data_IF_372600762590
#
_entry.id   IF_372600762590
#
_cell.length_a   1.000
_cell.length_b   1.000
_cell.length_c   1.000
_cell.angle_alpha   90.00
_cell.angle_beta   90.00
_cell.angle_gamma   90.00
#
_symmetry.space_group_name_H-M   'P 1'
#
loop_
_entity.id
_entity.type
_entity.pdbx_description
1 polymer ?
#
# COMPACT_ATOMS: atom_id res chain seq x y z
N UNK A 1 19.74 -14.52 -53.81
CA UNK A 1 17.93 -14.78 -52.58
C UNK A 1 18.40 -15.31 -51.12
N UNK A 2 18.57 -15.16 -50.50
CA UNK A 2 19.03 -15.49 -49.23
C UNK A 2 17.84 -15.84 -48.58
N UNK A 3 17.68 -17.13 -48.35
CA UNK A 3 16.49 -17.76 -47.98
C UNK A 3 16.91 -17.50 -46.20
N UNK A 4 15.60 -16.95 -45.61
CA UNK A 4 15.53 -17.11 -44.14
C UNK A 4 15.22 -18.31 -43.95
N UNK A 5 15.38 -19.50 -43.37
CA UNK A 5 14.98 -20.56 -42.55
C UNK A 5 14.54 -20.09 -41.51
N UNK A 6 12.89 -19.77 -41.49
CA UNK A 6 12.53 -19.48 -39.93
C UNK A 6 12.35 -20.81 -38.89
N UNK A 7 13.05 -21.10 -38.14
CA UNK A 7 13.41 -22.19 -37.04
C UNK A 7 11.89 -22.17 -36.37
N UNK A 8 11.17 -23.31 -36.84
CA UNK A 8 9.56 -23.28 -36.11
C UNK A 8 9.68 -23.31 -34.55
N UNK A 9 10.81 -23.74 -34.44
CA UNK A 9 10.88 -24.25 -32.23
C UNK A 9 11.26 -21.94 -31.79
N UNK A 10 11.36 -21.80 -32.97
CA UNK A 10 11.42 -19.89 -32.06
C UNK A 10 9.91 -19.37 -31.81
N UNK A 11 9.05 -19.77 -32.15
CA UNK A 11 7.57 -19.43 -31.53
C UNK A 11 7.29 -20.13 -30.06
N UNK A 12 8.24 -20.50 -29.51
CA UNK A 12 7.37 -21.52 -28.09
C UNK A 12 7.93 -20.63 -26.96
N UNK A 13 6.98 -19.20 -26.32
CA UNK A 13 7.69 -18.51 -25.41
C UNK A 13 8.38 -19.28 -24.43
N UNK A 14 9.03 -18.38 -23.92
CA UNK A 14 10.30 -19.39 -22.75
C UNK A 14 9.34 -19.38 -21.68
N UNK A 15 9.74 -19.94 -20.55
CA UNK A 15 8.80 -20.10 -19.42
C UNK A 15 8.10 -19.03 -18.85
N UNK A 16 9.03 -17.88 -18.66
CA UNK A 16 8.63 -16.07 -18.36
C UNK A 16 8.14 -16.16 -19.15
N UNK A 17 7.77 -15.72 -20.45
CA UNK A 17 6.79 -15.26 -21.41
C UNK A 17 5.64 -16.08 -20.89
N UNK A 18 5.65 -17.17 -21.05
CA UNK A 18 4.11 -18.32 -20.56
C UNK A 18 3.53 -17.76 -19.43
N UNK A 19 4.36 -17.78 -18.32
CA UNK A 19 3.87 -17.09 -17.10
C UNK A 19 3.62 -15.89 -17.08
N UNK A 20 4.32 -14.78 -17.57
CA UNK A 20 3.90 -13.22 -17.89
C UNK A 20 2.37 -13.03 -18.60
N UNK A 21 2.33 -14.07 -20.15
CA UNK A 21 1.20 -14.31 -20.71
C UNK A 21 -0.58 -14.95 -19.53
N UNK A 22 0.35 -15.78 -18.87
CA UNK A 22 -1.14 -16.11 -17.90
C UNK A 22 -1.34 -15.54 -17.11
N UNK A 23 -0.53 -14.91 -16.37
CA UNK A 23 -0.75 -13.92 -15.47
C UNK A 23 -1.46 -12.83 -15.99
N UNK A 24 -0.85 -11.89 -17.04
CA UNK A 24 -1.43 -10.95 -18.07
C UNK A 24 -3.03 -11.28 -18.62
N UNK A 25 -3.42 -12.45 -18.68
CA UNK A 25 -4.36 -12.89 -18.54
C UNK A 25 -5.55 -13.29 -17.76
N UNK A 26 -5.44 -13.60 -16.53
CA UNK A 26 -5.84 -14.20 -15.21
C UNK A 26 -6.39 -13.22 -14.48
N UNK A 27 -5.21 -11.92 -14.74
CA UNK A 27 -5.60 -10.29 -13.74
C UNK A 27 -6.59 -9.83 -14.25
N UNK A 28 -7.02 -9.36 -15.24
CA UNK A 28 -8.23 -9.00 -15.71
C UNK A 28 -9.21 -10.28 -15.25
N UNK A 29 -9.17 -11.35 -15.32
CA UNK A 29 -10.21 -12.09 -15.81
C UNK A 29 -10.87 -12.12 -13.66
N UNK A 30 -10.01 -12.24 -12.55
CA UNK A 30 -10.12 -12.22 -11.29
C UNK A 30 -10.74 -10.73 -11.33
N UNK A 31 -10.28 -9.66 -11.76
CA UNK A 31 -11.06 -8.27 -11.61
C UNK A 31 -12.57 -8.42 -11.92
N UNK A 32 -12.40 -8.70 -13.07
CA UNK A 32 -13.60 -9.08 -14.21
C UNK A 32 -15.03 -10.16 -13.01
N UNK A 33 -14.63 -10.76 -12.20
CA UNK A 33 -15.08 -12.14 -11.02
C UNK A 33 -15.50 -11.17 -10.36
N UNK A 34 -14.08 -10.34 -9.72
CA UNK A 34 -14.30 -9.50 -8.58
C UNK A 34 -15.62 -8.50 -8.32
N UNK A 35 -15.67 -7.64 -9.47
CA UNK A 35 -16.88 -6.87 -10.21
C UNK A 35 -18.11 -7.17 -9.97
N UNK A 36 -18.10 -8.17 -10.67
CA UNK A 36 -18.65 -9.30 -11.06
C UNK A 36 -19.88 -9.39 -9.61
N UNK A 37 -19.38 -10.14 -8.73
CA UNK A 37 -19.32 -10.59 -7.33
C UNK A 37 -19.97 -9.09 -6.90
N UNK A 38 -18.83 -8.35 -6.91
CA UNK A 38 -19.67 -7.14 -5.97
C UNK A 38 -21.01 -6.28 -6.95
N UNK A 39 -20.77 -6.36 -8.03
CA UNK A 39 -21.71 -6.13 -8.53
C UNK A 39 -23.31 -6.96 -8.07
N UNK A 40 -23.15 -8.37 -7.89
CA UNK A 40 -24.29 -9.07 -7.73
C UNK A 40 -24.89 -8.88 -6.21
N UNK A 41 -23.48 -8.59 -5.33
CA UNK A 41 -24.42 -8.64 -3.72
C UNK A 41 -24.62 -7.09 -3.88
N UNK A 42 -24.13 -6.29 -4.44
CA UNK A 42 -24.68 -4.87 -4.07
C UNK A 42 -26.51 -5.15 -5.07
N UNK A 43 -26.67 -6.19 -5.78
CA UNK A 43 -27.68 -6.09 -5.90
C UNK A 43 -29.06 -7.37 -5.53
N UNK A 44 -28.57 -8.02 -4.52
CA UNK A 44 -28.95 -9.02 -4.40
C UNK A 44 -29.41 -9.02 -2.56
N UNK A 45 -29.12 -8.03 -2.12
CA UNK A 45 -29.57 -7.42 -1.03
C UNK A 45 -29.62 -8.39 -0.24
N UNK A 46 -28.80 -9.33 0.35
CA UNK A 46 -29.38 -10.70 1.36
C UNK A 46 -29.38 -9.77 2.84
N UNK A 47 -30.64 -9.45 3.10
CA UNK A 47 -31.02 -9.26 4.23
C UNK A 47 -31.57 -10.23 5.22
N UNK A 48 -31.43 -10.58 6.58
CA UNK A 48 -32.20 -11.52 7.11
C UNK A 48 -33.95 -10.54 7.41
N UNK A 49 -34.83 -11.23 7.01
CA UNK A 49 -36.35 -11.01 7.12
C UNK A 49 -36.32 -10.46 8.72
N UNK A 50 -36.94 -9.18 8.56
CA UNK A 50 -37.43 -8.43 9.76
C UNK A 50 -37.78 -6.74 9.55
N UNK A 51 -38.91 -6.82 9.59
CA UNK A 51 -39.58 -6.00 8.46
C UNK A 51 -39.41 -4.13 9.64
N UNK A 52 -39.98 -2.73 8.71
CA UNK A 52 -39.97 -1.53 9.33
C UNK A 52 -39.12 -0.42 8.68
N UNK A 53 -39.79 -0.07 7.52
CA UNK A 53 -40.05 1.34 7.35
C UNK A 53 -38.43 2.57 6.91
N UNK A 54 -38.40 3.17 6.16
CA UNK A 54 -37.74 4.50 5.61
C UNK A 54 -36.78 4.20 5.49
N UNK A 55 -36.22 4.96 4.24
CA UNK A 55 -34.91 5.08 3.25
C UNK A 55 -33.96 3.68 2.56
N UNK A 56 -34.35 3.40 1.99
CA UNK A 56 -33.63 1.90 1.12
C UNK A 56 -32.57 3.08 0.61
N UNK A 57 -31.18 1.68 0.59
CA UNK A 57 -30.26 1.54 0.10
C UNK A 57 -28.75 1.28 0.71
N UNK A 58 -28.50 0.30 1.34
CA UNK A 58 -26.85 0.32 1.70
C UNK A 58 -25.79 0.31 0.68
N UNK A 59 -25.89 1.90 0.46
CA UNK A 59 -24.01 2.39 0.44
C UNK A 59 -23.03 1.62 0.47
N UNK A 60 -22.88 2.14 -0.71
CA UNK A 60 -21.53 1.79 -2.29
C UNK A 60 -19.81 1.54 -1.35
N UNK A 61 -19.23 1.58 -1.90
CA UNK A 61 -17.60 1.37 -1.99
C UNK A 61 -17.14 1.28 0.13
N UNK A 62 -17.44 2.00 0.29
CA UNK A 62 -17.32 2.70 1.98
C UNK A 62 -18.05 1.15 2.70
N UNK A 63 -19.01 0.66 2.22
CA UNK A 63 -19.68 -0.21 3.46
C UNK A 63 -19.42 -1.48 3.31
N UNK A 64 -18.20 -1.89 1.56
CA UNK A 64 -17.39 -2.92 1.09
C UNK A 64 -16.22 -2.86 2.23
N UNK A 65 -15.89 -1.73 2.15
CA UNK A 65 -14.59 -1.53 2.54
C UNK A 65 -14.54 -1.92 4.28
N UNK A 66 -15.62 -1.24 4.79
CA UNK A 66 -15.91 -1.17 6.30
C UNK A 66 -16.15 -2.91 6.75
N UNK A 67 -16.44 -3.45 5.88
CA UNK A 67 -17.01 -5.02 5.93
C UNK A 67 -15.82 -5.92 5.67
N UNK A 68 -14.76 -5.81 4.62
CA UNK A 68 -13.74 -6.54 4.06
C UNK A 68 -12.59 -6.12 4.86
N UNK A 69 -12.31 -4.79 5.26
CA UNK A 69 -11.63 -4.21 5.62
C UNK A 69 -12.02 -3.43 6.82
N UNK A 70 -12.19 -4.25 7.87
CA UNK A 70 -12.73 -4.29 9.39
C UNK A 70 -12.19 -3.08 10.04
N UNK A 71 -13.12 -2.88 10.54
CA UNK A 71 -12.64 -1.62 11.63
C UNK A 71 -11.64 -2.32 12.03
N UNK A 72 -11.38 -3.27 12.88
CA UNK A 72 -10.30 -3.66 13.79
C UNK A 72 -9.06 -4.01 12.87
N UNK A 73 -8.66 -4.06 11.45
CA UNK A 73 -7.77 -3.94 10.77
C UNK A 73 -7.21 -2.54 10.74
N UNK A 74 -8.00 -1.65 10.14
CA UNK A 74 -8.01 -0.44 10.31
C UNK A 74 -7.26 0.13 11.53
N UNK A 75 -8.02 -0.05 12.40
CA UNK A 75 -6.96 0.26 13.94
C UNK A 75 -6.31 -0.01 14.17
N UNK A 76 -5.60 -1.32 13.55
CA UNK A 76 -5.10 -1.69 14.30
C UNK A 76 -3.13 -1.57 13.23
N UNK A 77 -3.74 -0.73 12.20
CA UNK A 77 -2.47 0.04 11.26
C UNK A 77 -1.96 1.47 11.88
N UNK A 78 -3.73 1.90 12.20
CA UNK A 78 -3.09 3.87 12.90
C UNK A 78 -2.62 2.74 14.32
N UNK A 79 -2.95 1.96 14.46
CA UNK A 79 -1.96 1.98 16.34
C UNK A 79 -0.60 1.30 15.56
N UNK A 80 -0.30 0.69 14.72
CA UNK A 80 0.98 0.36 14.28
C UNK A 80 1.59 1.40 13.54
N UNK A 81 1.10 2.22 12.75
CA UNK A 81 1.34 3.75 11.97
C UNK A 81 1.95 4.50 13.08
N UNK A 82 0.92 4.81 14.25
CA UNK A 82 1.14 5.66 15.73
C UNK A 82 2.43 5.46 16.31
N UNK A 83 3.02 4.51 16.83
CA UNK A 83 4.44 3.63 17.33
C UNK A 83 5.25 3.26 16.32
N UNK A 84 5.10 3.63 14.90
CA UNK A 84 6.22 3.33 13.82
C UNK A 84 7.81 3.27 14.41
N UNK A 85 8.50 3.22 14.81
CA UNK A 85 10.30 3.48 15.08
C UNK A 85 10.95 3.13 14.04
N UNK A 86 12.32 3.71 13.83
CA UNK A 86 13.36 3.06 13.17
C UNK A 86 14.00 2.39 14.35
N UNK A 87 14.25 0.64 13.42
CA UNK A 87 14.70 -0.22 14.72
C UNK A 87 16.38 -0.30 14.27
N UNK A 88 17.33 -0.45 15.26
CA UNK A 88 18.39 -0.07 15.23
C UNK A 88 19.54 -1.23 13.79
N UNK A 89 18.78 -2.39 13.69
CA UNK A 89 19.51 -3.46 12.69
C UNK A 89 19.11 -2.44 11.12
N UNK A 90 18.24 -1.71 11.30
CA UNK A 90 17.44 -1.45 9.79
C UNK A 90 17.97 -0.01 9.54
N UNK A 91 18.45 0.28 8.23
CA UNK A 91 18.53 1.61 8.11
C UNK A 91 17.26 2.67 7.46
N UNK A 92 17.77 3.46 7.22
CA UNK A 92 16.49 4.95 6.87
C UNK A 92 15.65 4.36 5.70
N UNK A 93 16.40 4.26 4.77
CA UNK A 93 15.53 3.71 3.43
C UNK A 93 14.72 2.76 3.85
N UNK A 94 15.08 1.57 4.45
CA UNK A 94 14.09 0.23 4.90
C UNK A 94 12.99 1.10 6.17
N UNK A 95 13.61 1.98 6.73
CA UNK A 95 12.71 2.44 7.88
C UNK A 95 11.20 3.32 6.79
N UNK A 96 12.10 4.10 5.92
CA UNK A 96 11.10 4.86 5.10
C UNK A 96 10.33 4.33 4.07
N UNK A 97 10.38 3.28 3.49
CA UNK A 97 9.71 1.71 2.90
C UNK A 97 8.23 1.65 3.99
N UNK A 98 8.41 1.16 5.20
CA UNK A 98 7.41 0.58 6.15
C UNK A 98 6.51 1.94 6.40
N UNK A 99 7.25 3.16 6.40
CA UNK A 99 6.78 4.39 6.71
C UNK A 99 5.66 4.53 5.95
N UNK A 100 5.90 4.57 4.61
CA UNK A 100 5.30 5.19 3.57
C UNK A 100 3.95 3.93 3.28
N UNK A 101 4.34 2.38 3.58
CA UNK A 101 3.38 1.74 3.37
C UNK A 101 1.70 2.02 4.28
N UNK A 102 2.41 2.07 5.34
CA UNK A 102 1.50 2.32 6.52
C UNK A 102 0.80 3.53 6.38
N UNK A 103 1.46 4.54 6.02
CA UNK A 103 0.69 5.65 5.89
C UNK A 103 -0.55 5.71 4.42
N UNK A 104 0.33 4.90 3.60
CA UNK A 104 -1.21 4.77 2.41
C UNK A 104 -2.47 3.71 2.94
N UNK A 105 -2.30 3.37 4.19
CA UNK A 105 -3.32 2.83 4.83
C UNK A 105 -4.31 3.15 5.40
N UNK A 106 -3.26 4.27 6.57
CA UNK A 106 -4.32 4.83 7.38
C UNK A 106 -4.69 6.48 7.19
N UNK A 107 -4.79 6.73 5.71
CA UNK A 107 -5.03 7.68 4.92
C UNK A 107 -5.66 9.28 6.16
N UNK A 108 -6.43 9.01 6.92
CA UNK A 108 -7.07 10.03 7.64
C UNK A 108 -6.41 10.40 8.77
N UNK A 109 -5.67 9.68 9.55
CA UNK A 109 -4.14 9.77 10.44
C UNK A 109 -3.38 9.63 10.24
N UNK A 110 -2.76 9.51 9.02
CA UNK A 110 -1.36 10.40 8.45
C UNK A 110 -1.28 11.58 8.41
N UNK A 111 -2.27 12.74 8.14
CA UNK A 111 -2.55 13.92 7.84
C UNK A 111 -1.74 14.32 6.81
N UNK A 112 -1.34 15.44 6.70
CA UNK A 112 -0.41 16.42 5.45
C UNK A 112 0.99 15.32 5.61
N UNK A 113 1.42 16.44 4.57
CA UNK A 113 2.98 16.11 4.32
C UNK A 113 3.84 16.57 5.26
N UNK A 114 3.65 17.46 5.98
CA UNK A 114 4.37 18.03 7.01
C UNK A 114 4.40 17.30 8.45
N UNK A 115 3.55 17.05 8.81
CA UNK A 115 2.33 16.36 10.05
C UNK A 115 3.35 14.89 9.58
N UNK A 116 3.41 14.03 8.75
CA UNK A 116 4.04 12.73 8.59
C UNK A 116 5.52 13.33 8.27
N UNK A 117 6.43 13.92 7.86
CA UNK A 117 7.15 14.70 8.07
C UNK A 117 7.96 14.72 9.12
N UNK A 118 7.11 15.43 10.47
CA UNK A 118 7.21 15.49 12.07
C UNK A 118 7.29 13.96 12.39
N UNK A 119 6.06 13.16 12.15
CA UNK A 119 6.01 11.72 12.49
C UNK A 119 7.77 10.67 12.00
N UNK A 120 7.81 10.78 10.99
CA UNK A 120 9.08 10.27 10.58
C UNK A 120 10.03 10.76 10.90
N UNK A 121 10.23 12.15 11.48
CA UNK A 121 11.75 12.51 11.81
C UNK A 121 11.60 12.00 13.50
N UNK A 122 10.47 11.83 14.34
CA UNK A 122 10.37 11.13 15.70
C UNK A 122 10.37 9.67 16.00
N UNK A 123 10.36 8.94 14.79
CA UNK A 123 10.36 7.74 14.86
C UNK A 123 11.96 7.49 14.42
N UNK A 124 12.94 8.22 14.35
CA UNK A 124 14.06 7.72 13.61
C UNK A 124 14.64 7.71 14.91
N UNK A 125 16.43 6.62 14.67
CA UNK A 125 17.06 5.96 15.81
C UNK A 125 17.59 7.62 16.24
N UNK A 126 18.00 7.61 17.77
CA UNK A 126 17.81 8.91 18.71
C UNK A 126 19.30 9.61 18.09
N UNK A 127 20.25 9.09 17.68
CA UNK A 127 21.54 10.04 17.21
C UNK A 127 21.49 10.06 15.76
N UNK A 128 20.72 10.42 15.14
CA UNK A 128 19.85 10.57 13.61
C UNK A 128 19.33 11.56 14.15
N UNK A 129 18.01 11.34 14.85
CA UNK A 129 16.89 12.46 15.32
C UNK A 129 17.58 13.95 15.85
N UNK A 130 19.24 13.35 16.98
CA UNK A 130 19.63 14.72 17.82
C UNK A 130 20.26 15.40 16.62
N UNK A 131 20.81 14.81 15.28
CA UNK A 131 20.91 15.56 14.51
C UNK A 131 20.43 16.38 13.25
N UNK A 132 19.15 15.81 13.53
CA UNK A 132 18.18 17.05 12.72
C UNK A 132 17.19 17.58 13.32
N UNK A 133 16.81 17.46 14.58
CA UNK A 133 15.70 18.22 15.12
C UNK A 133 14.92 19.08 14.91
N UNK A 134 16.52 20.14 14.92
CA UNK A 134 16.04 21.42 14.67
C UNK A 134 16.01 22.16 13.56
N UNK A 135 15.96 20.73 12.49
CA UNK A 135 15.74 21.38 11.18
C UNK A 135 13.92 21.05 10.36
N UNK A 136 13.54 21.83 9.69
CA UNK A 136 12.30 21.85 9.67
C UNK A 136 12.61 21.33 8.15
N UNK A 137 11.48 20.01 7.62
CA UNK A 137 11.14 19.74 6.40
C UNK A 137 9.80 19.56 6.26
N UNK A 138 9.75 19.91 5.00
CA UNK A 138 8.10 20.01 4.42
C UNK A 138 7.25 18.60 3.82
N UNK A 139 8.77 17.82 3.72
CA UNK A 139 8.05 16.22 3.46
C UNK A 139 8.98 14.71 3.69
N UNK A 140 8.59 13.73 3.56
CA UNK A 140 8.86 12.39 4.50
C UNK A 140 10.84 12.38 3.80
N UNK A 141 10.32 12.82 2.00
CA UNK A 141 11.71 12.59 1.41
C UNK A 141 12.89 13.40 1.68
N UNK A 142 12.94 14.66 2.45
CA UNK A 142 13.79 15.83 2.50
C UNK A 142 14.69 15.19 4.08
N UNK A 143 13.16 14.42 5.01
CA UNK A 143 13.68 14.25 6.37
C UNK A 143 14.59 12.58 5.86
N UNK A 144 14.41 11.84 5.28
CA UNK A 144 14.71 10.19 4.83
C UNK A 144 15.87 10.71 3.76
N UNK A 145 16.48 11.79 3.27
CA UNK A 145 17.91 12.33 2.41
C UNK A 145 18.47 12.59 3.91
N UNK A 146 17.88 13.46 4.48
CA UNK A 146 18.77 13.65 5.53
C UNK A 146 19.48 12.68 6.68
N UNK A 147 18.65 11.47 6.64
CA UNK A 147 18.90 10.70 7.41
C UNK A 147 20.12 9.07 7.07
N UNK A 148 19.72 9.46 5.87
CA UNK A 148 20.59 8.78 4.88
C UNK A 148 21.98 9.39 5.19
N UNK A 149 22.39 10.86 4.72
CA UNK A 149 23.47 10.95 4.43
C UNK A 149 23.95 11.15 6.31
N UNK A 150 23.01 10.76 6.99
CA UNK A 150 24.11 11.06 8.60
C UNK A 150 24.07 9.79 8.84
N UNK A 151 23.64 8.38 8.54
CA UNK A 151 24.12 7.58 8.33
C UNK A 151 25.22 6.50 7.55
N UNK A 152 25.41 7.39 6.22
CA UNK A 152 26.35 7.52 5.14
C UNK A 152 27.58 7.62 5.77
N UNK A 153 27.66 8.81 6.94
CA UNK A 153 28.93 9.51 7.41
C UNK A 153 28.89 8.91 8.90
N UNK A 154 28.87 7.65 9.24
CA UNK A 154 28.69 6.95 10.58
C UNK A 154 29.04 5.51 10.59
N UNK A 155 29.18 5.01 8.95
CA UNK A 155 30.01 3.95 8.19
C UNK A 155 31.56 4.10 8.05
#
# INVERSE_FOLDING_TARGET
MVTTRNNPNDNVPNFEAMINAAVANALPNLMAALRTQITNDIRNGGGPSGGGGGDAIPHGIHVWIERYFSASEQQRYEREYGSICQLDRVNSGEYMERFTRLASFVRAAAGDAKRQARHFKWGLKKWVFDRIVNTDYTNVAQVAAAARNIELLHE
#
